data_IF_751833617170
#
_entry.id   IF_751833617170
#
_cell.length_a   1.000
_cell.length_b   1.000
_cell.length_c   1.000
_cell.angle_alpha   90.00
_cell.angle_beta   90.00
_cell.angle_gamma   90.00
#
_symmetry.space_group_name_H-M   'P 1'
#
loop_
_entity.id
_entity.type
_entity.pdbx_description
1 polymer ?
#
# COMPACT_ATOMS: atom_id res chain seq x y z
N UNK A 1 -14.65 -3.54 -6.79
CA UNK A 1 -14.27 -2.29 -6.77
C UNK A 1 -14.24 -1.49 -8.15
N UNK A 2 -14.62 -0.43 -7.82
CA UNK A 2 -13.94 0.53 -9.39
C UNK A 2 -12.77 0.00 -9.73
N UNK A 3 -12.36 0.82 -11.02
CA UNK A 3 -11.53 1.20 -11.58
C UNK A 3 -10.42 2.12 -10.66
N UNK A 4 -9.75 1.45 -9.45
CA UNK A 4 -8.84 1.89 -8.77
C UNK A 4 -7.72 0.56 -9.30
N UNK A 5 -6.58 1.58 -9.74
CA UNK A 5 -5.16 0.57 -9.73
C UNK A 5 -5.22 -0.27 -8.23
N UNK A 6 -5.14 -1.73 -8.36
CA UNK A 6 -5.07 -2.31 -7.35
C UNK A 6 -4.38 -2.15 -6.43
N UNK A 7 -4.49 -1.39 -4.93
CA UNK A 7 -3.85 -1.04 -4.13
C UNK A 7 -3.68 -1.82 -2.74
N UNK A 8 -3.00 -1.70 -1.78
CA UNK A 8 -2.76 -2.19 -0.66
C UNK A 8 -4.04 -1.96 0.14
N UNK A 9 -4.52 -1.19 0.21
CA UNK A 9 -5.61 -0.48 1.19
C UNK A 9 -6.73 -1.28 1.66
N UNK A 10 -7.34 -2.26 0.71
CA UNK A 10 -8.19 -2.71 0.98
C UNK A 10 -7.83 -4.47 1.10
N UNK A 11 -8.12 -5.28 1.41
CA UNK A 11 -8.19 -7.00 1.51
C UNK A 11 -8.30 -7.23 0.15
N UNK A 12 -9.30 -6.95 -0.71
CA UNK A 12 -9.72 -7.48 -1.71
C UNK A 12 -8.48 -6.96 -2.98
N UNK A 13 -8.32 -5.49 -2.83
CA UNK A 13 -7.12 -4.85 -3.64
C UNK A 13 -5.99 -5.59 -3.27
N UNK A 14 -5.31 -5.80 -2.50
CA UNK A 14 -3.90 -6.58 -2.13
C UNK A 14 -4.05 -7.60 -2.52
N UNK A 15 -5.50 -8.69 -2.07
CA UNK A 15 -5.35 -9.64 -2.65
C UNK A 15 -5.26 -10.13 -4.00
N UNK A 16 -5.61 -8.83 -5.00
CA UNK A 16 -5.51 -8.69 -6.38
C UNK A 16 -4.65 -8.33 -6.67
N UNK A 17 -3.37 -7.65 -6.12
CA UNK A 17 -2.00 -6.86 -6.52
C UNK A 17 -1.14 -8.33 -5.68
N UNK A 18 -1.46 -9.32 -5.42
CA UNK A 18 -1.23 -10.22 -4.89
C UNK A 18 -0.90 -11.05 -6.19
N UNK A 19 -2.19 -11.27 -6.92
CA UNK A 19 -2.23 -11.92 -8.18
C UNK A 19 -1.51 -11.68 -8.90
N UNK A 20 -1.54 -10.30 -9.48
CA UNK A 20 -0.75 -8.87 -10.47
C UNK A 20 0.81 -9.56 -10.42
N UNK A 21 0.88 -9.65 -8.83
CA UNK A 21 2.72 -9.79 -8.47
C UNK A 21 3.03 -11.19 -9.01
N UNK A 22 2.08 -12.08 -8.71
CA UNK A 22 2.62 -13.15 -9.12
C UNK A 22 2.25 -13.41 -10.91
N UNK A 23 1.48 -12.99 -10.99
CA UNK A 23 1.20 -13.17 -12.58
C UNK A 23 2.87 -12.45 -13.45
N UNK A 24 3.31 -11.42 -12.88
CA UNK A 24 4.51 -10.89 -13.15
C UNK A 24 5.80 -11.49 -12.80
N UNK A 25 5.82 -12.74 -12.29
CA UNK A 25 6.76 -13.58 -12.26
C UNK A 25 7.65 -13.13 -10.80
N UNK A 26 6.82 -13.49 -10.09
CA UNK A 26 7.77 -12.93 -8.20
C UNK A 26 8.37 -13.95 -8.37
N UNK A 27 9.65 -13.89 -7.75
CA UNK A 27 11.22 -14.72 -7.59
C UNK A 27 10.70 -15.68 -6.76
N UNK A 28 11.34 -16.80 -6.89
CA UNK A 28 11.40 -17.51 -5.23
C UNK A 28 11.73 -17.08 -4.23
N UNK A 29 11.46 -16.39 -3.14
CA UNK A 29 11.54 -16.10 -1.93
C UNK A 29 12.99 -16.96 -0.64
N UNK A 30 12.55 -18.37 -1.20
CA UNK A 30 13.32 -19.27 -0.09
C UNK A 30 14.98 -19.26 -0.27
N UNK A 31 15.51 -19.06 1.18
CA UNK A 31 16.94 -19.09 1.52
C UNK A 31 17.20 -17.49 1.39
N UNK A 32 16.62 -16.08 0.93
CA UNK A 32 16.53 -15.20 1.16
C UNK A 32 16.65 -14.36 2.88
N UNK A 33 16.72 -12.99 2.99
CA UNK A 33 16.54 -12.64 3.95
C UNK A 33 15.58 -11.65 4.81
N UNK A 34 14.79 -11.96 5.15
CA UNK A 34 13.99 -11.29 5.89
C UNK A 34 14.18 -10.75 7.06
N UNK A 35 13.87 -9.40 6.65
CA UNK A 35 14.45 -8.09 7.87
C UNK A 35 13.05 -7.52 8.33
N UNK A 36 12.82 -7.20 9.50
CA UNK A 36 11.71 -6.03 10.25
C UNK A 36 12.20 -5.24 11.08
N UNK A 37 12.18 -3.90 10.33
CA UNK A 37 12.86 -2.91 11.30
C UNK A 37 11.07 -2.33 12.05
N UNK A 38 11.59 -1.68 13.12
CA UNK A 38 10.62 -1.35 14.16
C UNK A 38 11.53 0.04 14.56
N UNK A 39 10.40 1.58 14.24
CA UNK A 39 11.56 2.79 15.22
C UNK A 39 10.98 2.13 16.29
N UNK A 40 11.79 2.55 17.70
CA UNK A 40 12.26 2.66 18.70
C UNK A 40 11.07 4.47 18.99
N UNK A 41 9.97 4.44 19.95
CA UNK A 41 9.00 5.04 20.06
C UNK A 41 10.11 6.08 21.60
N UNK A 42 10.59 5.61 22.27
CA UNK A 42 11.56 6.41 23.23
C UNK A 42 12.93 6.65 22.04
N UNK A 43 13.22 7.76 21.42
CA UNK A 43 14.19 8.07 21.05
C UNK A 43 14.63 8.93 22.32
N UNK A 44 15.91 8.85 22.58
CA UNK A 44 16.77 9.48 23.38
C UNK A 44 17.11 11.10 22.68
N UNK A 45 15.93 12.15 23.53
CA UNK A 45 16.19 13.53 23.01
C UNK A 45 17.49 13.85 22.59
N UNK A 46 17.59 14.54 21.91
CA UNK A 46 18.63 15.62 21.47
C UNK A 46 19.45 16.57 22.96
N UNK A 47 20.23 16.39 22.81
CA UNK A 47 20.78 17.64 23.99
C UNK A 47 19.87 18.63 24.45
N UNK A 48 19.27 18.76 25.09
CA UNK A 48 18.33 20.01 25.69
C UNK A 48 16.76 19.61 25.25
N UNK A 49 16.72 18.52 25.00
CA UNK A 49 15.21 18.13 25.32
C UNK A 49 13.96 17.29 25.99
N UNK A 50 13.24 17.51 26.08
CA UNK A 50 12.61 16.56 27.35
C UNK A 50 12.30 14.86 27.21
N UNK A 51 12.62 14.02 27.78
CA UNK A 51 11.89 12.64 27.48
C UNK A 51 10.55 12.52 26.68
N UNK A 52 10.04 12.77 25.30
CA UNK A 52 8.64 12.34 24.89
C UNK A 52 8.69 10.67 23.91
N UNK A 53 7.36 10.15 23.93
CA UNK A 53 7.19 9.34 22.81
C UNK A 53 7.09 9.69 21.54
N UNK A 54 7.30 9.47 20.43
CA UNK A 54 7.43 10.07 19.40
C UNK A 54 5.94 9.03 19.04
N UNK A 55 4.76 10.14 18.29
CA UNK A 55 3.73 10.40 17.63
C UNK A 55 3.73 9.12 16.65
N UNK A 56 3.04 8.11 15.85
CA UNK A 56 2.84 7.27 15.23
C UNK A 56 3.66 7.93 13.84
N UNK A 57 2.83 9.21 13.28
CA UNK A 57 3.23 9.78 12.11
C UNK A 57 4.65 10.51 11.82
N UNK A 58 5.40 10.73 13.00
CA UNK A 58 7.18 11.09 12.76
C UNK A 58 7.29 9.50 13.42
N UNK A 59 7.46 8.53 14.10
CA UNK A 59 7.59 7.83 13.88
C UNK A 59 7.62 7.25 12.47
N UNK A 60 6.78 7.30 11.17
CA UNK A 60 6.75 6.66 10.36
C UNK A 60 7.68 7.67 9.15
N UNK A 61 7.66 9.29 9.52
CA UNK A 61 8.55 10.03 8.49
C UNK A 61 10.05 9.60 8.78
N UNK A 62 10.29 9.30 10.42
CA UNK A 62 11.19 9.24 10.54
C UNK A 62 12.03 8.25 9.58
N UNK A 63 11.38 7.16 10.12
CA UNK A 63 11.86 5.78 9.38
C UNK A 63 11.84 5.58 7.70
N UNK A 64 11.13 6.32 7.20
CA UNK A 64 10.41 6.58 5.67
C UNK A 64 12.10 6.95 5.32
N UNK A 65 12.66 8.31 5.77
CA UNK A 65 13.37 8.83 5.71
C UNK A 65 14.90 7.95 5.70
N UNK A 66 14.98 7.21 7.17
CA UNK A 66 15.84 6.09 6.66
C UNK A 66 16.27 5.08 6.07
N UNK A 67 14.94 4.55 5.26
CA UNK A 67 15.11 3.07 4.65
C UNK A 67 15.65 3.46 3.24
N UNK A 68 16.07 4.69 2.61
CA UNK A 68 16.99 4.66 1.66
C UNK A 68 18.39 4.71 1.96
N UNK A 69 19.32 4.84 3.29
CA UNK A 69 20.18 4.96 3.45
C UNK A 69 20.52 3.24 4.19
N UNK A 70 19.25 2.31 4.62
CA UNK A 70 19.32 1.38 4.98
C UNK A 70 19.29 0.18 3.77
N UNK A 71 18.76 0.51 2.81
CA UNK A 71 19.26 -0.30 1.70
C UNK A 71 19.93 -0.24 0.86
N UNK A 72 20.49 0.80 0.37
CA UNK A 72 21.72 1.27 0.54
C UNK A 72 22.90 0.57 0.65
N UNK A 73 23.46 0.74 1.68
CA UNK A 73 24.21 0.31 2.70
C UNK A 73 24.32 -0.82 2.70
N UNK A 74 23.50 -2.24 2.86
CA UNK A 74 23.27 -3.30 2.44
C UNK A 74 23.43 -3.69 1.27
N UNK A 75 23.05 -3.15 0.39
CA UNK A 75 23.17 -3.46 -1.10
C UNK A 75 24.17 -3.81 -1.42
N UNK A 76 25.00 -2.46 -1.38
CA UNK A 76 26.36 -2.11 -1.39
C UNK A 76 27.37 -3.23 -0.95
N UNK A 77 27.05 -3.20 0.40
CA UNK A 77 28.08 -4.55 1.21
C UNK A 77 28.08 -5.93 0.75
N UNK A 78 26.50 -6.61 0.51
CA UNK A 78 26.09 -7.86 0.08
C UNK A 78 26.09 -8.07 -1.03
N UNK A 79 26.32 -7.07 -1.98
CA UNK A 79 26.04 -6.83 -3.20
C UNK A 79 24.42 -7.79 -3.77
N UNK A 80 23.54 -7.30 -3.20
CA UNK A 80 22.37 -7.75 -3.12
C UNK A 80 21.69 -6.73 -4.39
N UNK A 81 21.09 -7.52 -5.20
CA UNK A 81 20.60 -6.57 -6.36
C UNK A 81 19.10 -7.04 -6.28
N UNK A 82 18.26 -8.21 -6.05
CA UNK A 82 16.83 -8.23 -5.41
C UNK A 82 16.46 -7.88 -4.33
N UNK A 83 15.55 -7.01 -4.43
CA UNK A 83 15.04 -6.96 -2.90
C UNK A 83 13.48 -6.19 -3.24
N UNK A 84 12.80 -6.60 -1.99
CA UNK A 84 11.49 -5.63 -1.81
C UNK A 84 11.24 -5.14 -0.44
N UNK A 85 10.68 -4.04 0.09
CA UNK A 85 10.39 -3.72 0.80
C UNK A 85 8.41 -3.63 0.95
N UNK A 86 8.29 -4.12 2.79
CA UNK A 86 6.47 -3.83 2.50
C UNK A 86 6.75 -2.88 3.71
N UNK A 87 5.73 -1.93 4.08
CA UNK A 87 5.06 -1.18 5.36
C UNK A 87 4.26 -2.20 5.76
N UNK A 88 4.37 -2.64 6.94
CA UNK A 88 2.67 -3.28 7.86
C UNK A 88 2.49 -1.91 8.99
N UNK A 89 1.42 -2.41 9.66
CA UNK A 89 0.93 -1.60 11.02
C UNK A 89 0.73 -2.85 11.75
N UNK A 90 1.34 -1.80 13.00
CA UNK A 90 1.66 -2.87 14.19
C UNK A 90 -0.34 -3.05 14.33
N UNK A 91 -0.32 -3.89 15.39
CA UNK A 91 -1.70 -4.21 16.07
C UNK A 91 -2.09 -2.59 17.55
N UNK A 92 -2.76 -1.71 17.32
CA UNK A 92 -3.21 -0.49 17.98
C UNK A 92 -2.65 -1.33 19.45
N UNK A 93 -1.73 0.16 20.49
CA UNK A 93 -1.01 -0.26 21.64
C UNK A 93 -2.50 0.01 22.57
N UNK A 94 -1.82 0.05 24.06
CA UNK A 94 -2.77 0.30 25.13
C UNK A 94 -3.43 1.72 24.70
N UNK A 95 -2.21 2.69 24.32
CA UNK A 95 -3.17 3.87 23.83
C UNK A 95 -4.15 3.88 22.33
N UNK A 96 -4.15 2.93 22.19
CA UNK A 96 -5.23 2.63 20.67
C UNK A 96 -3.80 3.05 19.56
N UNK A 97 -2.69 3.64 19.79
CA UNK A 97 -1.74 3.79 18.81
C UNK A 97 -1.42 3.21 17.63
N UNK A 98 -1.08 3.18 16.21
CA UNK A 98 -0.79 2.41 15.41
C UNK A 98 0.21 2.74 14.92
N UNK A 99 1.19 2.07 15.02
CA UNK A 99 2.54 2.73 14.43
C UNK A 99 3.10 1.65 13.40
N UNK A 100 3.99 1.74 12.20
CA UNK A 100 4.49 1.44 10.77
C UNK A 100 5.59 0.32 11.09
N UNK A 101 6.01 -0.19 10.74
CA UNK A 101 7.53 -0.79 10.73
C UNK A 101 7.42 -1.40 9.10
N UNK A 102 8.60 -2.06 8.86
CA UNK A 102 8.98 -2.45 7.40
C UNK A 102 9.42 -3.59 7.84
N UNK A 103 9.29 -4.29 6.39
CA UNK A 103 9.50 -5.66 6.59
C UNK A 103 10.05 -5.58 4.76
N UNK A 104 11.13 -6.38 5.14
CA UNK A 104 12.25 -6.18 4.07
C UNK A 104 12.68 -7.59 3.39
N UNK A 105 12.88 -7.99 2.12
CA UNK A 105 13.51 -9.11 1.72
C UNK A 105 13.98 -8.83 0.68
N UNK A 106 15.70 -9.44 1.26
CA UNK A 106 16.66 -9.10 0.07
C UNK A 106 17.34 -10.78 -0.08
N UNK A 107 17.39 -10.79 -1.66
CA UNK A 107 17.69 -12.08 -2.56
C UNK A 107 19.50 -12.45 -1.84
N UNK A 108 19.86 -13.03 -0.94
CA UNK A 108 20.83 -12.55 -0.33
C UNK A 108 20.83 -14.39 0.60
N UNK A 109 21.27 -15.41 0.36
CA UNK A 109 21.83 -16.85 0.58
C UNK A 109 22.23 -16.70 2.25
N UNK A 110 23.95 -15.58 2.50
CA UNK A 110 24.66 -15.43 2.81
C UNK A 110 24.08 -14.85 4.38
N UNK A 111 24.68 -15.11 5.24
CA UNK A 111 24.65 -14.66 6.93
C UNK A 111 24.84 -13.05 6.63
N UNK A 112 23.83 -12.54 7.47
CA UNK A 112 24.22 -10.77 7.79
C UNK A 112 24.08 -10.40 9.55
N UNK A 113 25.28 -10.24 10.06
CA UNK A 113 25.28 -10.14 11.20
C UNK A 113 24.21 -8.71 11.83
N UNK A 114 23.62 -9.49 12.75
CA UNK A 114 22.50 -8.64 12.90
C UNK A 114 22.60 -7.07 13.55
N UNK A 115 24.24 -7.07 14.27
CA UNK A 115 24.75 -5.89 14.71
C UNK A 115 24.84 -4.82 13.75
N UNK A 116 25.21 -5.43 12.11
CA UNK A 116 24.96 -4.18 11.04
C UNK A 116 23.73 -4.11 10.45
N UNK A 117 22.98 -4.28 10.63
CA UNK A 117 21.69 -4.31 10.41
C UNK A 117 21.03 -3.02 11.91
N UNK A 118 21.19 -3.26 13.09
CA UNK A 118 21.14 -2.80 13.97
C UNK A 118 21.48 -1.39 13.33
N UNK A 119 22.80 -1.43 13.54
CA UNK A 119 23.99 0.00 13.06
C UNK A 119 23.04 0.63 11.87
N UNK A 120 22.49 -0.22 10.59
CA UNK A 120 21.98 0.11 9.16
C UNK A 120 21.17 0.78 9.77
N UNK A 121 20.23 0.44 10.40
CA UNK A 121 18.77 0.79 10.93
C UNK A 121 19.36 2.27 11.85
N UNK A 122 19.87 1.94 12.92
CA UNK A 122 19.74 3.41 13.83
C UNK A 122 18.73 3.49 14.22
N UNK A 123 17.60 3.29 14.24
CA UNK A 123 16.61 3.70 14.32
C UNK A 123 15.69 3.25 16.04
N UNK A 124 15.46 1.91 15.74
CA UNK A 124 15.18 1.30 16.59
C UNK A 124 15.54 -0.37 16.81
N UNK A 125 14.49 -1.22 17.08
CA UNK A 125 14.49 -2.79 17.07
C UNK A 125 14.57 -3.47 15.59
N UNK A 126 15.73 -4.34 15.43
CA UNK A 126 15.54 -4.74 14.09
C UNK A 126 15.45 -6.53 14.27
N UNK A 127 15.09 -7.50 13.72
CA UNK A 127 14.91 -8.36 13.51
C UNK A 127 15.34 -9.03 12.27
N UNK A 128 15.85 -10.57 12.14
CA UNK A 128 16.91 -10.98 11.04
C UNK A 128 16.24 -12.63 11.08
N UNK A 129 15.94 -13.15 9.68
CA UNK A 129 15.50 -14.39 9.73
C UNK A 129 15.93 -14.78 8.24
N UNK A 130 16.22 -15.88 8.38
CA UNK A 130 15.77 -16.92 6.90
C UNK A 130 14.98 -17.34 6.11
N UNK A 131 14.59 -16.89 4.95
CA UNK A 131 13.54 -17.44 4.35
C UNK A 131 13.03 -19.07 4.06
N UNK A 132 12.36 -19.65 4.31
CA UNK A 132 11.69 -20.98 4.08
C UNK A 132 10.50 -20.87 3.28
N UNK A 133 10.44 -21.82 2.55
CA UNK A 133 9.23 -22.11 1.25
C UNK A 133 7.89 -21.62 1.72
N UNK A 134 7.78 -22.38 3.39
CA UNK A 134 6.36 -22.24 3.83
C UNK A 134 6.07 -20.39 4.29
N UNK A 135 6.79 -19.79 3.92
CA UNK A 135 6.10 -18.16 4.70
C UNK A 135 5.87 -17.20 3.71
N UNK A 136 5.89 -17.74 2.64
CA UNK A 136 5.55 -17.26 1.08
C UNK A 136 4.07 -16.59 1.28
N UNK A 137 3.42 -17.67 1.52
CA UNK A 137 1.66 -17.11 2.24
C UNK A 137 1.40 -16.04 2.92
N UNK A 138 2.46 -16.65 4.16
CA UNK A 138 2.33 -15.37 4.85
C UNK A 138 3.05 -14.00 4.79
N UNK A 139 3.88 -13.67 4.19
CA UNK A 139 4.37 -12.25 3.23
C UNK A 139 3.45 -11.00 3.22
N UNK A 140 2.12 -11.07 2.49
CA UNK A 140 0.94 -10.29 2.04
C UNK A 140 0.01 -10.31 3.29
N UNK A 141 -0.13 -11.20 4.32
CA UNK A 141 -1.21 -11.41 5.39
C UNK A 141 -1.24 -9.83 6.30
N UNK A 142 -0.92 -8.83 6.38
CA UNK A 142 -0.72 -8.27 7.31
C UNK A 142 -0.05 -6.37 6.56
N UNK A 143 -0.12 -6.49 5.41
CA UNK A 143 -0.01 -5.24 5.06
C UNK A 143 -1.20 -3.85 4.91
N UNK A 144 -2.23 -4.37 4.62
CA UNK A 144 -3.67 -3.63 5.19
C UNK A 144 -4.75 -4.71 5.84
N UNK A 145 -5.05 -4.92 7.39
CA UNK A 145 -5.70 -5.13 8.03
C UNK A 145 -6.95 -4.10 7.45
N UNK A 146 -8.35 -4.48 6.69
CA UNK A 146 -8.89 -3.94 6.94
C UNK A 146 -9.13 -2.69 6.27
N UNK A 147 -9.82 -1.73 5.67
CA UNK A 147 -9.46 -0.29 4.98
C UNK A 147 -10.52 0.58 5.95
N UNK A 148 -11.31 -0.11 7.06
CA UNK A 148 -12.07 0.20 8.43
C UNK A 148 -10.87 0.44 9.20
N UNK A 149 -9.63 0.27 9.57
CA UNK A 149 -8.85 -0.09 10.54
C UNK A 149 -7.14 1.00 9.89
N UNK A 150 -7.10 1.81 9.60
CA UNK A 150 -5.79 2.68 8.85
C UNK A 150 -6.48 3.95 10.00
N UNK A 151 -5.26 4.15 10.34
CA UNK A 151 -4.50 4.97 11.68
C UNK A 151 -5.48 6.42 11.37
N UNK A 152 -5.88 7.33 11.91
CA UNK A 152 -5.88 8.60 11.43
C UNK A 152 -4.73 8.98 10.93
N UNK A 153 -3.52 8.94 11.42
CA UNK A 153 -2.64 9.64 10.76
C UNK A 153 -2.07 9.45 8.80
N UNK A 154 -2.90 7.95 8.91
CA UNK A 154 -2.75 7.43 7.54
C UNK A 154 -3.67 8.25 6.68
N UNK A 155 -4.82 8.14 7.09
CA UNK A 155 -5.59 8.69 6.35
C UNK A 155 -5.60 10.22 5.80
N UNK A 156 -4.61 11.10 6.33
CA UNK A 156 -4.38 12.51 6.44
C UNK A 156 -3.33 12.72 5.26
N UNK A 157 -2.85 11.56 5.06
CA UNK A 157 -1.72 11.89 3.93
C UNK A 157 -1.89 11.57 2.67
N UNK A 158 -1.19 12.21 1.51
CA UNK A 158 -1.59 12.19 0.48
C UNK A 158 -0.85 10.61 -0.53
N UNK A 159 -0.08 10.89 -0.15
CA UNK A 159 0.97 9.46 -0.66
C UNK A 159 1.32 9.07 0.17
N UNK A 160 1.37 7.44 0.39
CA UNK A 160 2.24 6.80 1.22
C UNK A 160 2.56 5.22 0.49
N UNK A 161 3.84 4.86 0.46
CA UNK A 161 4.16 3.98 -0.42
C UNK A 161 4.11 2.66 0.77
N UNK A 162 3.33 1.51 0.50
CA UNK A 162 3.16 0.22 1.19
C UNK A 162 4.31 -0.58 0.27
N UNK A 163 5.10 -0.72 -0.79
CA UNK A 163 5.33 -1.43 -1.35
C UNK A 163 6.44 -1.10 -2.50
N UNK A 164 7.72 -1.40 -2.23
CA UNK A 164 8.93 -1.21 -3.05
C UNK A 164 9.84 -2.32 -3.65
N UNK A 165 10.02 -2.43 -4.58
CA UNK A 165 11.04 -3.13 -5.17
C UNK A 165 12.10 -2.80 -6.09
N UNK A 166 13.15 -3.43 -5.92
CA UNK A 166 14.28 -3.57 -6.67
C UNK A 166 13.75 -3.26 -8.16
N UNK A 167 14.57 -2.41 -9.04
CA UNK A 167 14.67 -2.64 -10.42
C UNK A 167 14.42 -4.02 -10.99
N UNK A 168 13.88 -4.38 -11.78
CA UNK A 168 14.08 -5.83 -12.78
C UNK A 168 13.76 -6.84 -11.02
N UNK A 169 13.25 -6.73 -10.52
CA UNK A 169 12.72 -7.69 -9.31
C UNK A 169 12.19 -8.96 -9.79
N UNK A 170 10.99 -8.67 -10.86
CA UNK A 170 9.80 -9.54 -11.64
C UNK A 170 10.87 -10.30 -12.91
N UNK A 171 11.89 -9.62 -12.86
CA UNK A 171 12.73 -9.82 -13.90
C UNK A 171 13.32 -11.38 -13.53
N UNK A 172 14.07 -11.83 -14.70
CA UNK A 172 14.83 -13.40 -14.05
C UNK A 172 16.19 -13.14 -13.62
N UNK A 173 17.05 -13.77 -12.67
CA UNK A 173 18.49 -13.54 -12.30
C UNK A 173 19.62 -12.71 -12.98
N UNK A 174 19.03 -12.83 -14.47
CA UNK A 174 20.10 -12.14 -15.36
C UNK A 174 19.90 -10.58 -15.62
N UNK A 175 18.47 -10.71 -15.28
CA UNK A 175 18.36 -9.03 -15.86
C UNK A 175 18.28 -7.94 -14.87
N UNK A 176 18.86 -8.11 -13.77
CA UNK A 176 18.58 -7.03 -12.52
C UNK A 176 19.81 -6.32 -12.61
N UNK A 177 20.14 -4.65 -12.12
CA UNK A 177 20.89 -3.97 -12.49
C UNK A 177 21.78 -3.99 -11.67
N UNK A 178 23.51 -4.16 -11.59
CA UNK A 178 24.54 -4.22 -10.74
C UNK A 178 23.68 -3.53 -9.63
N UNK A 179 24.07 -3.27 -8.01
CA UNK A 179 23.97 -2.93 -6.99
C UNK A 179 23.74 -1.32 -6.76
N UNK A 180 25.51 -1.56 -8.19
CA UNK A 180 25.88 0.50 -7.70
C UNK A 180 25.08 1.04 -8.50
N UNK A 181 24.41 0.49 -9.50
CA UNK A 181 23.56 1.54 -10.84
C UNK A 181 22.38 2.38 -10.03
N UNK A 182 22.85 3.70 -9.82
CA UNK A 182 21.86 4.37 -9.23
C UNK A 182 20.36 4.42 -10.33
N UNK A 183 19.43 3.72 -9.28
CA UNK A 183 18.03 3.73 -9.67
C UNK A 183 17.44 5.10 -10.76
N UNK A 184 17.41 4.57 -11.78
CA UNK A 184 16.62 6.21 -13.14
C UNK A 184 15.79 6.25 -11.92
N UNK A 185 15.74 7.61 -11.48
CA UNK A 185 14.57 8.24 -11.29
C UNK A 185 14.41 8.62 -12.74
N UNK A 186 13.21 8.50 -13.35
CA UNK A 186 12.29 9.25 -13.75
C UNK A 186 12.15 10.71 -12.48
N UNK A 187 12.99 11.22 -11.90
CA UNK A 187 12.10 12.40 -11.37
C UNK A 187 10.95 12.67 -12.81
N UNK A 188 10.07 13.09 -11.77
CA UNK A 188 9.21 13.44 -12.63
C UNK A 188 9.47 14.28 -12.02
N UNK A 189 10.28 15.28 -12.98
CA UNK A 189 10.20 16.83 -13.16
C UNK A 189 8.83 17.36 -13.06
N UNK A 190 8.09 17.92 -12.20
CA UNK A 190 6.83 18.72 -11.78
C UNK A 190 8.06 20.03 -12.85
N UNK A 191 7.95 19.61 -13.76
CA UNK A 191 7.88 21.06 -14.82
C UNK A 191 7.00 21.46 -14.02
N UNK A 192 7.39 23.26 -13.75
CA UNK A 192 7.03 23.97 -13.39
C UNK A 192 6.52 24.92 -14.55
N UNK A 193 5.48 24.27 -15.62
CA UNK A 193 4.81 24.84 -16.86
C UNK A 193 3.75 24.92 -15.41
N UNK A 194 3.52 26.53 -15.22
CA UNK A 194 2.68 27.51 -14.61
C UNK A 194 0.89 27.30 -15.76
N UNK A 195 0.35 25.93 -15.46
CA UNK A 195 -0.50 25.56 -16.26
C UNK A 195 -2.05 25.44 -15.53
N UNK A 196 -2.53 26.10 -14.65
CA UNK A 196 -3.95 26.07 -14.68
C UNK A 196 -4.67 25.08 -14.19
N UNK A 197 -3.88 24.07 -13.21
CA UNK A 197 -4.98 23.51 -12.53
C UNK A 197 -3.98 22.69 -11.35
N UNK A 198 -4.20 23.06 -10.13
CA UNK A 198 -3.46 22.69 -9.49
C UNK A 198 -4.39 21.78 -8.44
N UNK A 199 -4.96 20.58 -9.02
CA UNK A 199 -5.89 19.51 -8.66
C UNK A 199 -4.96 19.32 -7.33
N UNK A 200 -5.89 19.66 -6.01
CA UNK A 200 -5.60 18.97 -4.96
C UNK A 200 -5.90 17.38 -4.68
N UNK A 201 -4.92 16.99 -4.79
CA UNK A 201 -4.41 15.61 -4.57
C UNK A 201 -5.60 15.45 -3.12
N UNK A 202 -6.48 14.84 -3.20
CA UNK A 202 -6.91 14.15 -2.12
C UNK A 202 -6.38 12.91 -1.33
N UNK A 203 -6.69 13.30 -0.11
CA UNK A 203 -5.72 12.34 0.65
C UNK A 203 -6.48 10.98 0.59
N UNK A 204 -6.29 10.02 1.55
CA UNK A 204 -6.04 8.64 1.24
C UNK A 204 -7.57 8.68 2.09
N UNK A 205 -7.47 8.86 3.01
CA UNK A 205 -9.15 9.66 3.35
C UNK A 205 -10.37 9.64 2.56
N UNK A 206 -9.89 10.69 1.79
CA UNK A 206 -10.50 11.29 0.88
C UNK A 206 -11.03 10.23 -0.42
N UNK A 207 -9.87 9.78 -0.82
CA UNK A 207 -9.88 8.40 -1.88
C UNK A 207 -10.33 8.16 -1.31
N UNK A 208 -10.77 7.12 -0.14
CA UNK A 208 -11.30 5.96 0.42
C UNK A 208 -12.59 6.48 0.21
N UNK A 209 -13.28 7.36 0.62
CA UNK A 209 -14.60 7.67 0.56
C UNK A 209 -14.82 7.87 -0.52
N UNK A 210 -14.28 8.73 -1.65
CA UNK A 210 -14.88 8.28 -2.84
C UNK A 210 -15.13 7.37 -3.55
N UNK A 211 -14.09 6.42 -3.31
CA UNK A 211 -14.17 4.68 -3.79
C UNK A 211 -15.31 4.48 -2.94
N UNK A 212 -15.47 4.31 -1.79
CA UNK A 212 -16.96 3.73 -1.42
C UNK A 212 -18.06 4.34 -1.96
N UNK A 213 -18.63 5.75 -2.87
CA UNK A 213 -19.08 6.73 -3.02
C UNK A 213 -19.55 5.94 -4.80
N UNK A 214 -18.69 5.26 -5.54
CA UNK A 214 -18.18 5.40 -6.47
C UNK A 214 -19.32 4.02 -7.09
N UNK A 215 -20.36 4.43 -8.25
CA UNK A 215 -21.16 3.84 -8.54
C UNK A 215 -19.61 3.01 -10.25
N UNK A 216 -20.03 1.71 -10.37
CA UNK A 216 -19.27 1.41 -11.69
C UNK A 216 -19.79 0.07 -12.61
N UNK A 217 -20.13 0.89 -13.70
CA UNK A 217 -19.78 0.20 -14.80
C UNK A 217 -19.61 -0.47 -15.58
N UNK A 218 -19.64 -2.10 -15.68
CA UNK A 218 -18.98 -2.87 -16.15
C UNK A 218 -19.03 -3.94 -17.33
N UNK A 219 -18.76 -3.24 -18.53
CA UNK A 219 -19.13 -4.00 -19.95
C UNK A 219 -18.25 -5.54 -20.03
N UNK A 220 -18.66 -6.61 -19.95
CA UNK A 220 -18.16 -7.72 -20.35
C UNK A 220 -18.61 -8.50 -21.13
N UNK A 221 -17.79 -8.56 -22.46
CA UNK A 221 -18.17 -9.84 -23.68
C UNK A 221 -17.27 -11.06 -23.42
N UNK A 222 -18.22 -11.83 -23.46
CA UNK A 222 -17.72 -13.49 -23.68
C UNK A 222 -18.62 -14.01 -24.50
N UNK A 223 -18.25 -15.03 -25.30
CA UNK A 223 -18.71 -15.84 -26.30
C UNK A 223 -19.92 -14.86 -27.27
N UNK A 224 -19.87 -13.33 -27.40
CA UNK A 224 -20.35 -13.00 -28.28
C UNK A 224 -21.45 -12.18 -27.35
N UNK A 225 -22.09 -12.97 -26.06
CA UNK A 225 -22.83 -12.07 -25.08
C UNK A 225 -22.12 -10.62 -24.64
N UNK A 226 -22.87 -9.54 -24.53
CA UNK A 226 -22.44 -8.33 -23.96
C UNK A 226 -23.19 -8.31 -22.68
N UNK A 227 -22.60 -8.17 -21.68
CA UNK A 227 -23.39 -8.16 -20.41
C UNK A 227 -22.94 -7.13 -19.35
N UNK A 228 -23.30 -5.97 -19.18
CA UNK A 228 -23.60 -4.96 -18.54
C UNK A 228 -23.05 -4.93 -16.71
N UNK A 229 -22.11 -4.79 -16.27
CA UNK A 229 -22.45 -5.51 -14.44
C UNK A 229 -22.38 -4.05 -14.07
N UNK A 230 -23.26 -3.21 -12.75
CA UNK A 230 -22.92 -2.44 -11.92
C UNK A 230 -22.68 -3.21 -10.94
N UNK A 231 -21.88 -2.57 -10.11
CA UNK A 231 -21.06 -3.35 -8.74
C UNK A 231 -20.83 -1.51 -8.30
N UNK A 232 -21.66 -1.73 -6.71
CA UNK A 232 -21.60 -0.73 -6.08
C UNK A 232 -21.41 -0.87 -4.71
N UNK A 233 -20.60 -0.20 -4.21
CA UNK A 233 -19.89 -0.57 -2.62
C UNK A 233 -20.26 -0.27 -1.34
N UNK A 234 -20.96 0.54 -1.55
CA UNK A 234 -22.16 1.58 -0.20
C UNK A 234 -22.81 2.30 -1.67
N UNK A 235 -24.09 2.24 -1.25
CA UNK A 235 -25.19 3.20 -0.93
C UNK A 235 -26.38 2.59 -0.29
N UNK A 236 -26.58 3.96 0.86
CA UNK A 236 -27.88 3.83 1.64
C UNK A 236 -28.81 4.46 0.82
N UNK A 237 -28.51 5.12 -0.38
CA UNK A 237 -29.07 5.73 -0.94
C UNK A 237 -29.40 5.05 -2.75
N UNK A 238 -30.24 4.56 -2.40
CA UNK A 238 -31.15 3.80 -3.76
C UNK A 238 -31.00 4.67 -5.60
N UNK A 239 -31.22 5.83 -4.80
CA UNK A 239 -31.77 7.06 -5.86
C UNK A 239 -30.33 7.23 -6.93
N UNK A 240 -29.09 7.04 -6.47
CA UNK A 240 -27.79 7.22 -7.17
C UNK A 240 -27.57 6.11 -7.86
N UNK A 241 -27.58 5.02 -7.40
CA UNK A 241 -27.83 3.72 -8.00
C UNK A 241 -28.68 3.86 -9.03
N UNK A 242 -29.81 3.86 -9.17
CA UNK A 242 -30.91 4.45 -10.17
C UNK A 242 -30.25 5.15 -11.12
N UNK A 243 -30.13 6.53 -10.77
CA UNK A 243 -29.47 7.33 -11.72
C UNK A 243 -28.17 7.07 -12.37
N UNK A 244 -27.14 6.00 -11.73
CA UNK A 244 -25.92 5.68 -12.50
C UNK A 244 -26.22 4.79 -13.39
N UNK A 245 -27.49 3.80 -12.87
CA UNK A 245 -27.91 2.85 -14.02
C UNK A 245 -28.88 3.34 -15.05
N UNK A 246 -29.90 4.47 -15.01
CA UNK A 246 -30.29 5.42 -15.95
C UNK A 246 -29.44 6.09 -16.58
N UNK A 247 -28.10 6.38 -16.69
CA UNK A 247 -27.19 7.04 -17.03
C UNK A 247 -26.52 6.22 -17.97
N UNK A 248 -25.92 4.90 -17.67
CA UNK A 248 -25.49 3.72 -18.56
C UNK A 248 -26.05 3.87 -19.03
N UNK A 249 -27.68 3.20 -19.23
CA UNK A 249 -28.49 2.54 -20.16
C UNK A 249 -28.78 3.65 -21.68
N UNK A 250 -28.54 4.48 -20.94
CA UNK A 250 -28.93 6.45 -21.75
C UNK A 250 -27.70 5.89 -23.10
N UNK A 251 -25.76 6.22 -22.01
CA UNK A 251 -25.21 6.04 -22.87
C UNK A 251 -25.18 4.85 -23.77
N UNK A 252 -25.11 4.06 -23.27
CA UNK A 252 -24.44 2.73 -23.94
C UNK A 252 -25.76 1.70 -24.79
N UNK A 253 -26.77 2.50 -25.29
CA UNK A 253 -27.74 2.25 -25.97
C UNK A 253 -29.03 0.77 -25.32
N UNK A 254 -28.13 0.53 -24.11
CA UNK A 254 -28.76 -1.03 -23.51
C UNK A 254 -30.04 -1.44 -22.71
N UNK A 255 -30.68 -2.21 -23.45
CA UNK A 255 -31.68 -2.80 -22.79
C UNK A 255 -31.69 -2.62 -21.21
N UNK A 256 -33.08 -3.20 -20.86
CA UNK A 256 -33.25 -3.47 -19.15
C UNK A 256 -32.56 -5.15 -19.31
N UNK A 257 -32.78 -5.79 -19.92
CA UNK A 257 -32.89 -7.23 -20.16
C UNK A 257 -30.62 -7.83 -19.95
N UNK A 258 -30.47 -6.54 -20.21
CA UNK A 258 -28.71 -6.76 -20.65
C UNK A 258 -27.86 -6.61 -19.43
N UNK A 259 -28.84 -5.67 -18.70
CA UNK A 259 -28.35 -4.94 -17.19
C UNK A 259 -28.34 -5.77 -16.07
N UNK A 260 -27.03 -6.59 -15.44
CA UNK A 260 -27.16 -6.82 -13.92
C UNK A 260 -26.67 -6.25 -13.05
N UNK A 261 -27.72 -6.09 -11.72
CA UNK A 261 -26.99 -5.11 -10.80
C UNK A 261 -26.57 -5.90 -9.57
N UNK A 262 -25.06 -6.04 -9.31
CA UNK A 262 -24.98 -6.48 -8.20
C UNK A 262 -24.64 -5.86 -7.05
N UNK A 263 -25.62 -5.69 -5.86
CA UNK A 263 -25.42 -4.58 -4.81
C UNK A 263 -23.96 -5.94 -4.14
N UNK A 264 -23.31 -5.38 -3.07
CA UNK A 264 -22.30 -5.83 -2.67
C UNK A 264 -22.23 -4.82 -1.48
N UNK A 265 -23.09 -5.20 -0.23
CA UNK A 265 -22.85 -4.50 1.10
C UNK A 265 -21.35 -4.55 1.44
N UNK A 266 -20.77 -4.03 1.69
CA UNK A 266 -19.38 -3.34 2.90
C UNK A 266 -20.60 -2.89 4.01
N UNK A 267 -20.09 -3.98 5.20
CA UNK A 267 -20.55 -3.90 6.79
C UNK A 267 -19.61 -2.34 7.12
N UNK A 268 -20.85 -1.76 7.31
CA UNK A 268 -20.19 -0.30 7.27
C UNK A 268 -20.28 0.28 8.18
N UNK A 269 -19.78 -0.41 9.20
CA UNK A 269 -19.20 -0.38 11.17
C UNK A 269 -17.87 0.66 10.91
N UNK A 270 -17.10 0.87 9.88
CA UNK A 270 -15.77 1.96 9.95
C UNK A 270 -16.85 3.06 9.55
N UNK A 271 -17.89 3.58 8.61
CA UNK A 271 -18.29 5.11 8.37
C UNK A 271 -18.44 5.73 9.57
N UNK A 272 -18.92 4.58 10.81
CA UNK A 272 -19.04 5.68 11.84
C UNK A 272 -17.37 6.22 13.04
N UNK A 273 -17.07 5.65 12.34
CA UNK A 273 -15.18 5.89 12.94
C UNK A 273 -14.44 6.75 12.02
N UNK A 274 -14.86 6.90 11.27
CA UNK A 274 -14.21 7.73 10.20
C UNK A 274 -13.96 9.19 11.06
N UNK A 275 -12.65 9.95 11.07
CA UNK A 275 -12.72 11.37 11.78
C UNK A 275 -13.58 12.56 11.85
N UNK A 276 -13.73 13.15 12.78
CA UNK A 276 -14.53 13.96 12.76
C UNK A 276 -15.08 14.87 11.44
N UNK A 277 -13.78 15.54 10.93
CA UNK A 277 -13.50 16.24 9.75
C UNK A 277 -14.13 15.47 8.72
N UNK A 278 -14.29 13.70 8.32
CA UNK A 278 -14.53 13.28 7.35
C UNK A 278 -15.89 13.00 7.71
N UNK A 279 -16.76 13.00 8.50
CA UNK A 279 -17.98 12.73 9.27
C UNK A 279 -19.31 13.80 8.54
N UNK A 280 -18.29 15.05 8.41
CA UNK A 280 -19.24 16.16 7.50
C UNK A 280 -20.21 15.82 6.22
N UNK A 281 -19.27 14.54 5.36
CA UNK A 281 -19.18 14.66 4.20
C UNK A 281 -20.16 12.96 4.10
N UNK A 282 -20.80 12.71 5.02
CA UNK A 282 -21.82 11.22 5.18
C UNK A 282 -23.35 11.62 4.39
#
# INVERSE_FOLDING_TARGET
MPFTTPNFWTERNAAAKRRQMKKRGMPDLDGGRFITLTVNRELAPKEGDHWRLLEPQEAYALGKDRLRRFITRLRKRYKIRRWFWKMELHQPDNNGLVYAHWHFWFDYGGHIPGEEITKAWGLGRTDIRRVRRKEWTYLFKYMCKQAGDLPDWLTTMRRVRLFQTSMGFFAGNDEAPPPDTPSPRQIDEIGETENNCAQKMDTIGERIVRWTRCVVARTTSSNGCVKHKLLVMQTERWGDLLAAFAELRFRCGISQEDCEIKTQKITTTWLTQLPPCLQGYT
#
